data_IF_836355199032
#
_entry.id   IF_836355199032
#
_cell.length_a   1.000
_cell.length_b   1.000
_cell.length_c   1.000
_cell.angle_alpha   90.00
_cell.angle_beta   90.00
_cell.angle_gamma   90.00
#
_symmetry.space_group_name_H-M   'P 1'
#
loop_
_entity.id
_entity.type
_entity.pdbx_description
1 polymer ?
#
# COMPACT_ATOMS: atom_id res chain seq x y z
N UNK A 1 15.61 -16.24 -7.11
CA UNK A 1 14.24 -15.55 -6.04
C UNK A 1 14.56 -13.94 -5.81
N UNK A 2 13.72 -13.38 -6.04
CA UNK A 2 13.47 -11.67 -5.39
C UNK A 2 13.19 -11.61 -4.04
N UNK A 3 12.31 -12.59 -3.31
CA UNK A 3 11.62 -12.45 -2.43
C UNK A 3 12.23 -13.23 -0.90
N UNK A 4 12.96 -12.51 -0.24
CA UNK A 4 13.35 -12.72 0.93
C UNK A 4 12.57 -13.08 2.05
N UNK A 5 11.19 -12.28 2.42
CA UNK A 5 10.61 -12.60 3.53
C UNK A 5 9.17 -12.86 2.58
N UNK A 6 8.07 -13.97 3.09
CA UNK A 6 6.78 -13.97 2.44
C UNK A 6 7.01 -14.54 1.16
N UNK A 7 5.50 -14.54 0.23
CA UNK A 7 4.42 -13.75 0.99
C UNK A 7 3.59 -14.72 2.15
N UNK A 8 3.42 -13.35 3.14
CA UNK A 8 2.93 -13.78 4.24
C UNK A 8 1.32 -14.05 4.86
N UNK A 9 0.54 -14.48 4.64
CA UNK A 9 -1.04 -13.93 5.02
C UNK A 9 -1.10 -12.75 6.30
N UNK A 10 -1.73 -12.05 6.37
CA UNK A 10 -2.06 -11.02 7.76
C UNK A 10 -2.79 -11.56 8.78
N UNK A 11 -3.06 -10.75 9.68
CA UNK A 11 -3.95 -11.26 11.07
C UNK A 11 -5.24 -11.05 10.83
N UNK A 12 -6.06 -12.21 11.53
CA UNK A 12 -7.87 -12.08 11.50
C UNK A 12 -7.98 -11.94 13.17
N UNK A 13 -8.74 -10.86 13.26
CA UNK A 13 -9.09 -10.57 14.20
C UNK A 13 -11.07 -10.05 14.47
N UNK A 14 -11.50 -10.66 15.29
CA UNK A 14 -13.19 -10.42 15.27
C UNK A 14 -13.23 -8.96 15.94
N UNK A 15 -14.71 -8.15 15.13
CA UNK A 15 -14.83 -7.11 15.20
C UNK A 15 -14.39 -6.28 16.36
N UNK A 16 -15.14 -7.54 17.24
CA UNK A 16 -15.28 -6.86 18.82
C UNK A 16 -13.85 -6.75 19.88
N UNK A 17 -12.90 -6.72 18.85
CA UNK A 17 -11.22 -6.67 19.13
C UNK A 17 -10.71 -5.04 18.09
N UNK A 18 -11.52 -4.58 18.02
CA UNK A 18 -11.43 -3.31 17.30
C UNK A 18 -11.87 -2.61 18.07
N UNK A 19 -11.18 -1.01 17.97
CA UNK A 19 -10.86 0.31 18.52
C UNK A 19 -10.04 0.70 19.30
N UNK A 20 -9.31 0.62 20.23
CA UNK A 20 -8.00 0.99 20.43
C UNK A 20 -6.79 -0.27 20.30
N UNK A 21 -5.61 0.51 20.71
CA UNK A 21 -4.53 -0.10 20.66
C UNK A 21 -3.27 -0.32 19.29
N UNK A 22 -3.18 -1.76 18.63
CA UNK A 22 -2.21 -0.90 17.28
C UNK A 22 -2.68 -1.02 16.32
N UNK A 23 -2.19 0.09 15.14
CA UNK A 23 -2.67 0.08 14.26
C UNK A 23 -2.87 -0.78 13.29
N UNK A 24 -3.56 -1.52 12.15
CA UNK A 24 -4.33 -2.35 11.45
C UNK A 24 -4.35 -1.32 9.54
N UNK A 25 -3.25 -1.86 9.69
CA UNK A 25 -3.77 -1.82 7.34
C UNK A 25 -4.61 -2.91 7.18
N UNK A 26 -5.64 -2.18 6.21
CA UNK A 26 -6.64 -2.96 5.61
C UNK A 26 -6.63 -3.02 4.38
N UNK A 27 -7.47 -3.64 2.86
CA UNK A 27 -7.72 -3.65 2.03
C UNK A 27 -8.40 -2.43 1.57
N UNK A 28 -9.45 -1.79 2.28
CA UNK A 28 -9.65 -0.27 2.04
C UNK A 28 -8.92 0.94 2.52
N UNK A 29 -7.70 0.62 3.01
CA UNK A 29 -7.14 1.65 3.80
C UNK A 29 -5.84 2.16 2.47
N UNK A 30 -5.66 1.72 1.49
CA UNK A 30 -4.76 2.31 0.43
C UNK A 30 -5.76 2.01 -1.07
N UNK A 31 -5.03 2.36 -2.15
CA UNK A 31 -4.98 2.19 -3.41
C UNK A 31 -3.85 1.70 -4.21
N UNK A 32 -3.51 1.25 -5.20
CA UNK A 32 -3.39 0.36 -5.97
C UNK A 32 -1.86 1.10 -5.93
N UNK A 33 -0.62 1.09 -5.90
CA UNK A 33 0.13 1.55 -5.62
C UNK A 33 1.09 2.21 -4.93
N UNK A 34 -0.18 2.58 -4.40
CA UNK A 34 -0.42 3.82 -2.81
C UNK A 34 1.56 3.30 -2.22
N UNK A 35 1.82 4.48 -1.83
CA UNK A 35 2.87 4.68 -0.69
C UNK A 35 2.31 4.72 0.42
N UNK A 36 2.27 4.06 1.48
CA UNK A 36 1.63 4.24 3.08
C UNK A 36 2.91 4.36 3.87
N UNK A 37 2.62 5.91 4.09
CA UNK A 37 3.32 6.68 5.14
C UNK A 37 2.60 6.98 6.24
N UNK A 38 2.77 7.05 7.76
CA UNK A 38 1.83 7.92 8.91
C UNK A 38 1.23 8.10 8.91
N UNK A 39 0.09 7.27 8.51
CA UNK A 39 -1.75 7.37 7.92
C UNK A 39 -2.11 7.10 9.01
N UNK A 40 -3.21 7.60 9.50
CA UNK A 40 -4.57 6.97 10.77
C UNK A 40 -5.20 5.72 10.21
N UNK A 41 -5.05 5.03 10.77
CA UNK A 41 -5.65 3.61 10.94
C UNK A 41 -6.49 2.80 11.99
N UNK A 42 -7.51 2.46 11.36
CA UNK A 42 -8.21 1.32 12.52
C UNK A 42 -7.28 0.81 13.64
N UNK A 43 -7.78 0.26 14.89
CA UNK A 43 -6.76 0.32 15.86
C UNK A 43 -7.15 -1.28 16.46
N UNK A 44 -6.50 -2.19 16.69
CA UNK A 44 -7.23 -3.35 17.84
C UNK A 44 -6.62 -3.82 18.59
N UNK A 45 -6.71 -4.31 19.89
CA UNK A 45 -6.13 -4.55 20.70
C UNK A 45 -5.45 -6.25 20.76
N UNK A 46 -4.21 -6.35 20.98
CA UNK A 46 -3.08 -7.29 20.42
C UNK A 46 -2.18 -7.57 21.71
N UNK A 47 -2.08 -9.01 21.43
CA UNK A 47 -0.98 -9.45 22.27
C UNK A 47 0.21 -9.09 21.45
N UNK A 48 1.33 -8.79 22.20
CA UNK A 48 2.68 -8.61 21.84
C UNK A 48 3.34 -9.67 20.51
N UNK A 49 2.86 -11.11 21.19
CA UNK A 49 3.41 -11.84 20.23
C UNK A 49 2.60 -11.89 18.90
N UNK A 50 1.38 -11.54 18.57
CA UNK A 50 0.79 -11.37 17.61
C UNK A 50 1.16 -9.93 16.73
N UNK A 51 1.33 -9.11 17.34
CA UNK A 51 2.29 -7.89 16.94
C UNK A 51 3.34 -7.90 16.26
N UNK A 52 4.40 -8.74 17.13
CA UNK A 52 5.73 -9.14 16.79
C UNK A 52 5.54 -10.45 15.21
N UNK A 53 5.15 -10.77 15.52
CA UNK A 53 4.64 -11.86 14.27
C UNK A 53 4.05 -11.24 12.89
N UNK A 54 2.95 -10.15 12.74
CA UNK A 54 2.35 -9.32 12.12
C UNK A 54 2.99 -7.46 11.92
N UNK A 55 3.62 -7.68 12.46
CA UNK A 55 4.11 -6.07 12.31
C UNK A 55 4.95 -5.74 10.68
N UNK A 56 4.49 -4.69 10.08
CA UNK A 56 4.66 -4.11 9.00
C UNK A 56 6.41 -4.25 8.99
N UNK A 57 7.14 -4.21 8.30
CA UNK A 57 8.76 -3.28 8.13
C UNK A 57 9.12 -2.00 7.19
N UNK A 58 9.52 -1.12 7.14
CA UNK A 58 9.79 -0.11 6.39
C UNK A 58 10.30 -1.26 4.67
N UNK A 59 10.08 -0.85 3.60
CA UNK A 59 10.06 -1.58 1.83
C UNK A 59 9.69 -2.88 2.13
N UNK A 60 8.46 -3.37 3.38
CA UNK A 60 7.42 -3.99 2.81
C UNK A 60 6.59 -3.89 2.07
N UNK A 61 6.05 -4.84 1.19
CA UNK A 61 4.86 -4.87 0.07
C UNK A 61 3.69 -5.52 0.80
N UNK A 62 2.18 -4.59 0.61
CA UNK A 62 1.38 -5.77 0.93
C UNK A 62 0.57 -5.74 -0.72
N UNK A 63 0.15 -6.84 -0.22
CA UNK A 63 -0.77 -7.52 -1.64
C UNK A 63 -2.29 -7.74 -1.45
N UNK A 64 -3.08 -7.31 -2.00
CA UNK A 64 -4.96 -7.83 -1.52
C UNK A 64 -4.77 -9.19 -2.06
N UNK A 65 -4.94 -10.23 -1.37
CA UNK A 65 -5.20 -11.92 -1.72
C UNK A 65 -7.03 -12.03 -1.81
N UNK A 66 -7.61 -11.46 -0.97
CA UNK A 66 -8.98 -11.78 -0.66
C UNK A 66 -9.88 -10.48 -1.20
N UNK A 67 -10.49 -10.39 -2.31
CA UNK A 67 -11.63 -9.30 -2.43
C UNK A 67 -12.49 -9.56 -3.52
N UNK A 68 -13.25 -8.63 -4.42
CA UNK A 68 -13.85 -8.74 -5.54
C UNK A 68 -12.84 -8.25 -6.56
N UNK A 69 -13.27 -9.30 -7.62
CA UNK A 69 -12.06 -9.53 -8.72
C UNK A 69 -11.19 -8.29 -9.09
N UNK A 70 -12.08 -7.03 -8.92
CA UNK A 70 -11.52 -5.93 -9.75
C UNK A 70 -10.12 -5.53 -8.93
N UNK A 71 -10.26 -5.77 -7.43
CA UNK A 71 -9.12 -5.30 -6.11
C UNK A 71 -8.13 -6.56 -5.76
N UNK A 72 -8.20 -7.43 -6.06
CA UNK A 72 -7.21 -8.72 -6.39
C UNK A 72 -5.93 -8.26 -7.06
N UNK A 73 -4.74 -8.38 -6.35
CA UNK A 73 -3.64 -8.04 -6.65
C UNK A 73 -3.40 -6.77 -6.48
N UNK A 74 -4.06 -5.98 -5.82
CA UNK A 74 -3.82 -4.67 -5.51
C UNK A 74 -2.85 -3.95 -4.33
N UNK A 75 -1.90 -3.53 -4.52
CA UNK A 75 -0.22 -3.51 -3.60
C UNK A 75 -0.06 -1.99 -3.48
N UNK A 76 0.30 -2.04 -2.15
CA UNK A 76 1.40 -1.11 -2.10
C UNK A 76 2.50 -1.07 -0.99
N UNK A 77 3.15 0.02 -1.39
CA UNK A 77 4.39 -0.05 -0.57
C UNK A 77 4.45 0.72 0.88
N UNK A 78 5.29 -0.30 1.68
CA UNK A 78 5.50 0.31 3.23
C UNK A 78 6.64 1.30 3.44
N UNK A 79 6.01 2.81 3.33
CA UNK A 79 7.95 3.73 3.30
C UNK A 79 7.72 3.95 5.18
N UNK A 80 7.11 4.77 5.80
CA UNK A 80 7.50 4.64 7.28
C UNK A 80 5.67 4.57 7.75
N UNK A 81 6.36 3.98 8.90
CA UNK A 81 5.50 3.80 10.11
C UNK A 81 6.06 4.80 11.42
N UNK A 82 4.99 5.20 12.04
CA UNK A 82 5.42 5.84 13.92
C UNK A 82 5.31 4.82 15.09
N UNK A 83 4.39 3.84 14.13
CA UNK A 83 4.39 2.90 15.24
C UNK A 83 4.62 1.65 14.68
N UNK A 84 4.28 0.65 15.28
CA UNK A 84 4.20 -1.31 15.04
C UNK A 84 2.94 -1.34 14.38
N UNK A 85 2.99 -1.16 13.38
CA UNK A 85 1.31 -1.58 12.90
C UNK A 85 0.96 -3.01 12.10
N UNK A 86 0.14 -3.54 12.06
CA UNK A 86 0.12 -5.06 11.54
C UNK A 86 -1.15 -4.73 10.32
N UNK A 87 -1.23 -6.08 9.68
CA UNK A 87 -1.80 -6.12 8.62
C UNK A 87 -3.28 -7.04 8.66
N UNK A 88 -4.29 -6.92 8.19
CA UNK A 88 -5.13 -8.14 7.79
C UNK A 88 -5.28 -9.03 7.02
N UNK A 89 -5.86 -10.11 7.25
CA UNK A 89 -5.57 -11.44 6.72
C UNK A 89 -6.44 -11.41 5.09
N UNK A 90 -6.53 -10.43 5.02
CA UNK A 90 -6.87 -10.66 3.08
C UNK A 90 -5.96 -9.94 2.37
N UNK A 91 -4.70 -9.55 3.49
CA UNK A 91 -3.74 -9.42 2.82
C UNK A 91 -2.34 -10.14 2.51
N UNK A 92 -1.54 -10.04 1.81
CA UNK A 92 -0.23 -10.96 2.36
C UNK A 92 0.66 -9.54 2.42
N UNK A 93 2.28 -9.79 3.39
CA UNK A 93 2.87 -8.60 3.17
C UNK A 93 4.20 -9.41 2.48
N UNK A 94 4.85 -8.90 1.90
CA UNK A 94 6.60 -9.90 1.05
C UNK A 94 7.12 -8.75 1.33
N UNK A 95 8.68 -9.08 1.49
CA UNK A 95 10.10 -8.15 1.04
C UNK A 95 10.70 -8.80 0.39
N UNK A 96 11.23 -7.97 -0.65
CA UNK A 96 12.40 -8.03 -1.44
C UNK A 96 13.93 -7.89 -1.33
N UNK A 97 14.68 -8.36 -2.03
CA UNK A 97 16.44 -8.35 -1.51
C UNK A 97 16.91 -6.95 -2.48
N UNK A 98 16.41 -6.03 -1.55
CA UNK A 98 16.62 -4.64 -2.43
C UNK A 98 18.06 -4.64 -2.87
N UNK A 99 19.21 -5.19 -2.94
CA UNK A 99 20.13 -5.07 -4.00
C UNK A 99 20.18 -5.79 -5.43
N UNK A 100 18.48 -6.42 -5.36
CA UNK A 100 18.80 -6.83 -6.92
C UNK A 100 17.45 -6.53 -7.30
N UNK A 101 16.55 -5.67 -6.31
CA UNK A 101 14.98 -5.74 -7.12
C UNK A 101 14.59 -4.50 -6.10
N UNK A 102 14.65 -3.20 -6.92
CA UNK A 102 14.31 -1.65 -6.20
C UNK A 102 12.70 -2.18 -5.40
N UNK A 103 12.35 -1.79 -4.46
CA UNK A 103 10.84 -1.88 -4.18
C UNK A 103 9.51 -0.45 -4.73
N UNK A 104 9.88 0.83 -5.05
CA UNK A 104 9.68 1.57 -6.08
C UNK A 104 9.22 0.95 -7.38
N UNK A 105 9.96 0.08 -8.04
CA UNK A 105 10.10 -0.54 -9.50
C UNK A 105 9.13 -1.11 -9.11
N UNK A 106 9.18 -2.12 -8.01
CA UNK A 106 8.34 -3.19 -8.05
C UNK A 106 7.17 -2.78 -8.04
N UNK A 107 7.18 -2.07 -6.82
CA UNK A 107 5.48 -1.51 -6.94
C UNK A 107 4.73 -1.19 -8.05
N UNK A 108 5.39 -0.53 -8.89
CA UNK A 108 5.31 0.22 -10.09
C UNK A 108 5.08 -1.08 -11.44
N UNK A 109 6.11 -1.57 -11.26
CA UNK A 109 5.57 -3.22 -12.36
C UNK A 109 4.68 -3.95 -11.74
N UNK A 110 4.18 -4.14 -10.81
CA UNK A 110 3.13 -4.45 -10.23
C UNK A 110 1.63 -4.61 -10.33
N UNK A 111 1.39 -2.79 -10.79
CA UNK A 111 0.15 -2.35 -11.66
C UNK A 111 0.06 -2.25 -13.26
N UNK A 112 1.46 -3.00 -13.66
CA UNK A 112 1.18 -3.27 -15.43
C UNK A 112 0.42 -4.51 -16.09
N UNK A 113 -0.12 -4.40 -16.75
CA UNK A 113 -1.45 -5.13 -17.35
C UNK A 113 -1.07 -6.05 -17.23
N UNK A 114 0.71 -6.55 -17.59
CA UNK A 114 1.34 -7.62 -17.61
C UNK A 114 1.02 -8.56 -16.70
N UNK A 115 1.03 -8.08 -15.09
CA UNK A 115 1.28 -8.59 -14.11
C UNK A 115 -0.23 -8.89 -14.01
N UNK A 116 -1.25 -7.64 -14.12
CA UNK A 116 -2.64 -7.92 -13.67
C UNK A 116 -3.30 -9.02 -14.40
N UNK A 117 -2.96 -9.25 -15.50
CA UNK A 117 -3.35 -10.32 -16.09
C UNK A 117 -2.92 -11.77 -15.73
N UNK A 118 -1.11 -11.96 -14.84
CA UNK A 118 -0.74 -13.08 -14.53
C UNK A 118 -1.98 -13.26 -13.15
N UNK A 119 -2.24 -12.51 -12.81
CA UNK A 119 -2.83 -12.61 -11.38
C UNK A 119 -4.57 -12.87 -11.54
N UNK A 120 -4.85 -12.71 -12.91
CA UNK A 120 -6.16 -12.45 -13.23
C UNK A 120 -6.64 -14.21 -13.46
N UNK A 121 -5.50 -14.76 -14.38
CA UNK A 121 -5.49 -15.94 -14.79
C UNK A 121 -4.70 -17.41 -13.76
N UNK A 122 -4.63 -16.64 -12.52
CA UNK A 122 -3.86 -17.28 -10.74
C UNK A 122 -5.61 -17.54 -10.48
N UNK A 123 -6.24 -16.23 -10.13
CA UNK A 123 -7.15 -16.04 -9.01
C UNK A 123 -8.44 -17.17 -9.52
N UNK A 124 -8.67 -17.78 -8.01
CA UNK A 124 -9.76 -18.15 -8.03
C UNK A 124 -11.19 -17.70 -7.43
N UNK A 125 -12.11 -17.55 -8.42
CA UNK A 125 -13.61 -16.72 -8.53
C UNK A 125 -14.28 -17.71 -7.51
N UNK A 126 -15.07 -17.42 -6.27
CA UNK A 126 -15.83 -17.57 -5.98
C UNK A 126 -17.42 -16.48 -5.48
N UNK A 127 -18.60 -17.25 -5.44
CA UNK A 127 -19.96 -16.24 -5.73
C UNK A 127 -19.72 -15.19 -5.53
N UNK A 128 -19.09 -14.16 -4.06
CA UNK A 128 -18.84 -13.24 -4.08
C UNK A 128 -17.43 -12.06 -3.67
N UNK A 129 -16.30 -13.24 -3.47
CA UNK A 129 -15.19 -13.13 -3.70
C UNK A 129 -14.43 -13.67 -4.51
N UNK A 130 -12.89 -13.35 -4.67
CA UNK A 130 -11.94 -13.95 -5.22
C UNK A 130 -10.56 -13.73 -4.56
N UNK A 131 -9.85 -14.54 -4.87
CA UNK A 131 -8.37 -14.95 -4.03
C UNK A 131 -6.90 -15.75 -4.78
N UNK A 132 -5.74 -15.26 -4.50
CA UNK A 132 -4.73 -15.88 -5.05
C UNK A 132 -4.08 -16.20 -3.42
N UNK A 133 -3.61 -16.73 -3.49
CA UNK A 133 -2.31 -17.61 -2.50
C UNK A 133 -1.10 -17.50 -3.14
N UNK A 134 -0.22 -17.80 -1.92
CA UNK A 134 1.25 -17.63 -1.78
C UNK A 134 2.11 -17.75 -2.62
N UNK A 135 1.72 -18.51 -3.43
CA UNK A 135 2.63 -19.37 -4.51
C UNK A 135 2.10 -18.90 -5.84
N UNK A 136 0.80 -18.26 -6.19
CA UNK A 136 0.53 -17.66 -7.15
C UNK A 136 1.69 -15.86 -7.02
N UNK A 137 1.42 -15.69 -5.93
CA UNK A 137 2.38 -14.23 -5.88
C UNK A 137 4.19 -14.78 -6.05
N UNK A 138 4.11 -16.00 -5.64
CA UNK A 138 5.88 -16.47 -5.94
C UNK A 138 6.08 -16.49 -7.40
N UNK A 139 4.83 -17.21 -8.27
CA UNK A 139 5.08 -17.35 -9.41
C UNK A 139 4.71 -15.81 -10.37
N UNK A 140 4.78 -15.06 -9.97
CA UNK A 140 4.61 -13.57 -10.73
C UNK A 140 5.82 -13.61 -11.62
N UNK A 141 5.34 -13.55 -12.79
CA UNK A 141 6.64 -13.48 -13.86
C UNK A 141 7.03 -11.58 -13.59
N UNK A 142 8.10 -10.85 -13.35
CA UNK A 142 8.73 -9.38 -13.57
C UNK A 142 9.54 -9.43 -14.70
N UNK A 143 9.85 -7.98 -15.29
CA UNK A 143 10.97 -7.81 -16.12
C UNK A 143 11.67 -7.58 -14.97
N UNK A 144 13.26 -7.75 -14.62
CA UNK A 144 14.07 -6.99 -13.89
C UNK A 144 15.28 -6.31 -14.65
N UNK A 145 15.00 -5.13 -15.07
CA UNK A 145 16.23 -4.67 -15.83
C UNK A 145 17.42 -4.36 -14.70
N UNK A 146 18.75 -3.82 -15.06
CA UNK A 146 20.01 -3.77 -14.00
C UNK A 146 19.16 -2.80 -12.99
N UNK A 147 19.96 -2.63 -12.06
CA UNK A 147 19.28 -2.53 -10.46
C UNK A 147 19.49 -0.37 -10.88
N UNK A 148 20.58 -0.12 -11.61
CA UNK A 148 20.84 1.26 -11.83
C UNK A 148 19.75 1.54 -12.61
N UNK A 149 19.12 1.22 -13.85
CA UNK A 149 17.76 1.92 -14.21
C UNK A 149 16.61 1.37 -13.17
N UNK A 150 16.42 0.76 -12.70
CA UNK A 150 15.03 0.62 -11.45
C UNK A 150 15.53 1.78 -10.50
N UNK A 151 16.58 2.17 -10.07
CA UNK A 151 17.16 3.32 -8.64
C UNK A 151 16.75 4.46 -9.44
N UNK A 152 17.55 4.63 -11.04
CA UNK A 152 17.04 6.01 -11.49
C UNK A 152 15.18 5.98 -11.69
N UNK A 153 14.72 5.27 -11.96
CA UNK A 153 13.37 5.03 -12.18
C UNK A 153 12.29 6.00 -11.21
N UNK A 154 12.93 4.88 -9.86
CA UNK A 154 12.41 4.88 -8.26
C UNK A 154 12.76 6.33 -8.21
N UNK A 155 14.14 7.23 -8.13
CA UNK A 155 14.33 8.60 -8.01
C UNK A 155 13.50 9.64 -9.07
N UNK A 156 13.59 9.08 -9.95
CA UNK A 156 12.39 10.27 -10.57
C UNK A 156 11.13 10.13 -10.25
N UNK A 157 10.03 8.85 -9.87
CA UNK A 157 9.08 8.78 -9.21
C UNK A 157 8.56 9.48 -8.15
N UNK A 158 9.91 9.32 -7.18
CA UNK A 158 9.33 10.02 -5.66
C UNK A 158 10.06 11.11 -6.29
N UNK A 159 10.44 12.11 -7.21
CA UNK A 159 10.84 13.48 -7.22
C UNK A 159 9.28 13.97 -7.37
N UNK A 160 8.47 13.51 -8.88
CA UNK A 160 7.52 13.46 -9.76
C UNK A 160 6.25 13.16 -8.29
N UNK A 161 6.09 12.72 -7.29
CA UNK A 161 4.82 12.49 -6.02
C UNK A 161 5.31 13.46 -4.95
N UNK A 162 6.84 14.14 -4.86
CA UNK A 162 6.76 15.50 -4.03
C UNK A 162 6.12 16.42 -4.61
N UNK A 163 6.72 16.88 -5.91
CA UNK A 163 6.40 17.43 -6.62
C UNK A 163 4.33 17.78 -6.86
N UNK A 164 4.01 16.76 -7.13
CA UNK A 164 2.09 16.33 -6.90
C UNK A 164 1.99 16.71 -5.17
N UNK A 165 2.52 16.43 -4.23
CA UNK A 165 2.27 16.47 -3.23
C UNK A 165 2.22 18.13 -2.77
N UNK A 166 3.42 18.68 -3.36
CA UNK A 166 3.44 20.46 -3.02
C UNK A 166 2.24 20.70 -4.00
N UNK A 167 2.06 20.63 -5.15
CA UNK A 167 1.03 21.14 -6.00
C UNK A 167 -0.19 21.04 -5.36
N UNK A 168 -0.76 19.65 -4.67
CA UNK A 168 -2.18 19.53 -3.85
C UNK A 168 -1.83 20.40 -3.07
N UNK A 169 -0.92 20.31 -2.36
CA UNK A 169 -0.91 21.68 -0.82
C UNK A 169 -1.50 23.03 -1.60
N UNK A 170 -0.76 23.61 -2.04
CA UNK A 170 -0.85 25.10 -2.82
C UNK A 170 -1.74 25.24 -3.36
N UNK A 171 -2.84 24.02 -3.98
CA UNK A 171 -4.20 24.28 -4.63
C UNK A 171 -5.38 24.65 -2.97
N UNK A 172 -4.77 23.53 -2.07
CA UNK A 172 -5.81 24.08 -1.11
C UNK A 172 -5.25 24.87 0.12
N UNK A 173 -4.32 25.74 -0.02
CA UNK A 173 -4.05 26.75 0.12
C UNK A 173 -4.90 27.73 -0.36
N UNK A 174 -4.91 27.97 -1.89
CA UNK A 174 -5.56 28.65 -2.74
C UNK A 174 -7.47 28.78 -2.39
N UNK A 175 -7.33 27.68 -2.47
CA UNK A 175 -9.29 27.32 -1.56
C UNK A 175 -9.34 27.89 -0.68
N UNK A 176 -8.35 27.83 0.22
CA UNK A 176 -8.92 28.26 1.20
C UNK A 176 -8.70 30.46 1.61
N UNK A 177 -7.43 30.57 0.87
CA UNK A 177 -7.57 31.92 0.83
C UNK A 177 -8.47 32.55 -0.12
N UNK A 178 -9.07 32.05 -0.91
CA UNK A 178 -10.28 32.06 -1.93
C UNK A 178 -11.18 32.03 -1.10
N UNK A 179 -11.62 31.30 -0.21
CA UNK A 179 -13.26 31.51 0.95
C UNK A 179 -12.94 32.38 2.14
N UNK A 180 -11.76 32.80 2.32
CA UNK A 180 -11.31 33.92 3.17
C UNK A 180 -11.79 35.12 2.86
N UNK A 181 -11.20 35.59 1.51
CA UNK A 181 -11.12 36.67 0.85
C UNK A 181 -12.91 36.74 0.33
N UNK A 182 -13.82 35.56 0.07
CA UNK A 182 -15.12 35.39 -0.71
C UNK A 182 -15.58 36.04 0.85
N UNK A 183 -15.42 35.44 2.38
CA UNK A 183 -16.49 36.01 3.71
C UNK A 183 -15.85 37.31 3.65
N UNK A 184 -14.90 38.36 3.78
CA UNK A 184 -14.71 39.13 4.21
C UNK A 184 -15.15 39.91 3.19
N UNK A 185 -15.42 39.87 1.82
CA UNK A 185 -16.22 40.67 0.71
C UNK A 185 -17.78 40.55 1.15
N UNK A 186 -18.27 39.27 1.16
CA UNK A 186 -19.59 39.39 2.03
C UNK A 186 -19.94 40.25 3.26
N UNK A 187 -19.24 40.51 4.11
CA UNK A 187 -19.49 40.78 5.28
C UNK A 187 -18.55 42.10 5.36
N UNK A 188 -18.57 42.34 4.10
CA UNK A 188 -18.10 43.85 4.48
C UNK A 188 -16.98 44.32 4.99
N UNK A 189 -16.04 43.66 5.05
CA UNK A 189 -14.87 43.67 6.26
C UNK A 189 -13.39 43.68 4.67
N UNK A 190 -13.48 43.44 3.55
CA UNK A 190 -12.24 43.97 2.43
C UNK A 190 -12.19 45.44 2.09
#
# INVERSE_FOLDING_TARGET
NFILVGPQNGLYKPANMYGQGTPIVRIDGFKSGDIIDNKEFKRLSLEESDIEKYKLNKFDLVINRVNSPEYIGKTALIRNLEESTVFESNMMRFAVDTSKLDTYYLLFFLKQQFVLNQIANKRKDAVNQSSINQQDVKSLIINVPPIELQITFSNFFQKLEKNRNLFNQQALNFDNLFKALQNQAFNGTL
#
